data_IF_790227645814
#
_entry.id   IF_790227645814
#
_cell.length_a   1.000
_cell.length_b   1.000
_cell.length_c   1.000
_cell.angle_alpha   90.00
_cell.angle_beta   90.00
_cell.angle_gamma   90.00
#
_symmetry.space_group_name_H-M   'P 1'
#
loop_
_entity.id
_entity.type
_entity.pdbx_description
1 polymer ?
#
# COMPACT_ATOMS: atom_id res chain seq x y z
N UNK A 1 -11.72 17.19 -2.97
CA UNK A 1 -10.92 17.37 -1.68
C UNK A 1 -11.73 16.48 -0.67
N UNK A 2 -12.06 15.31 -0.64
CA UNK A 2 -12.37 14.76 0.64
C UNK A 2 -11.09 13.93 1.64
N UNK A 3 -11.64 14.91 2.42
CA UNK A 3 -9.74 14.89 3.33
C UNK A 3 -9.59 13.71 4.29
N UNK A 4 -10.75 13.17 4.79
CA UNK A 4 -10.56 11.80 5.36
C UNK A 4 -11.97 10.46 4.81
N UNK A 5 -11.47 9.28 4.96
CA UNK A 5 -12.12 8.12 4.66
C UNK A 5 -11.78 7.27 5.09
N UNK A 6 -13.09 6.29 5.76
CA UNK A 6 -12.68 5.35 6.51
C UNK A 6 -13.36 4.23 5.69
N UNK A 7 -12.78 2.85 5.30
CA UNK A 7 -13.48 1.99 4.78
C UNK A 7 -13.53 0.65 5.82
N UNK A 8 -14.46 0.06 6.50
CA UNK A 8 -15.01 -1.28 7.16
C UNK A 8 -15.55 -2.42 6.27
N UNK A 9 -14.71 -3.25 5.83
CA UNK A 9 -15.61 -4.56 5.56
C UNK A 9 -15.53 -5.88 5.99
N UNK A 10 -16.79 -6.45 6.05
CA UNK A 10 -16.48 -7.81 6.90
C UNK A 10 -16.39 -9.17 5.62
N UNK A 11 -15.33 -8.81 4.18
CA UNK A 11 -15.69 -8.87 3.07
C UNK A 11 -14.71 -8.28 2.42
N UNK A 12 -14.65 -8.31 0.91
CA UNK A 12 -13.90 -7.32 0.43
C UNK A 12 -13.92 -6.01 0.53
N UNK A 13 -12.73 -5.16 0.33
CA UNK A 13 -13.01 -3.82 -0.12
C UNK A 13 -12.04 -2.81 -1.15
N UNK A 14 -13.27 -2.34 -2.43
CA UNK A 14 -12.67 -1.65 -2.96
C UNK A 14 -12.96 -0.53 -3.32
N UNK A 15 -11.64 0.58 -3.50
CA UNK A 15 -12.00 1.78 -3.61
C UNK A 15 -11.12 2.47 -4.84
N UNK A 16 -12.24 3.56 -5.33
CA UNK A 16 -11.50 4.29 -6.48
C UNK A 16 -11.79 6.12 -6.14
N UNK A 17 -10.80 6.66 -5.90
CA UNK A 17 -10.56 7.72 -5.03
C UNK A 17 -9.66 8.79 -6.08
N UNK A 18 -9.56 10.15 -6.34
CA UNK A 18 -8.84 11.02 -7.23
C UNK A 18 -8.13 11.42 -6.23
N UNK A 19 -8.15 12.28 -4.73
CA UNK A 19 -7.44 12.27 -3.98
C UNK A 19 -8.17 12.49 -2.44
N UNK A 20 -7.60 11.62 -1.19
CA UNK A 20 -7.32 11.88 -0.11
C UNK A 20 -6.46 12.75 0.51
N UNK A 21 -6.49 13.11 1.85
CA UNK A 21 -5.75 13.44 2.88
C UNK A 21 -5.26 12.06 3.80
N UNK A 22 -6.60 11.41 4.17
CA UNK A 22 -5.83 10.27 5.06
C UNK A 22 -6.94 9.45 4.26
N UNK A 23 -6.57 7.58 4.47
CA UNK A 23 -7.66 6.79 3.88
C UNK A 23 -7.02 5.67 5.28
N UNK A 24 -8.05 5.40 5.90
CA UNK A 24 -7.71 4.08 6.21
C UNK A 24 -8.88 2.99 5.76
N UNK A 25 -8.43 1.32 5.65
CA UNK A 25 -8.73 0.49 4.92
C UNK A 25 -8.88 -0.48 5.68
N UNK A 26 -9.98 -1.61 6.24
CA UNK A 26 -9.82 -2.59 7.33
C UNK A 26 -10.93 -3.46 6.54
N UNK A 27 -10.39 -4.69 6.32
CA UNK A 27 -11.27 -5.72 5.60
C UNK A 27 -10.51 -7.00 5.89
N UNK A 28 -11.88 -8.04 6.40
CA UNK A 28 -11.57 -9.56 6.46
C UNK A 28 -11.61 -10.28 5.24
N UNK A 29 -10.98 -9.96 4.06
CA UNK A 29 -10.38 -10.85 2.91
C UNK A 29 -9.66 -9.83 2.29
N UNK A 30 -10.08 -9.31 1.34
CA UNK A 30 -9.02 -8.86 0.04
C UNK A 30 -9.18 -6.98 0.22
N UNK A 31 -8.09 -6.11 0.12
CA UNK A 31 -8.49 -4.84 -0.65
C UNK A 31 -8.01 -4.77 -1.49
N UNK A 32 -8.53 -3.55 -2.74
CA UNK A 32 -8.02 -3.11 -3.86
C UNK A 32 -8.15 -1.99 -3.83
N UNK A 33 -7.14 -1.11 -4.18
CA UNK A 33 -7.17 0.32 -4.28
C UNK A 33 -6.39 1.25 -5.35
N UNK A 34 -7.29 2.22 -6.04
CA UNK A 34 -6.87 2.71 -7.31
C UNK A 34 -7.15 4.50 -6.47
N UNK A 35 -5.92 5.05 -6.68
CA UNK A 35 -6.04 6.40 -6.05
C UNK A 35 -5.31 7.32 -6.93
N UNK A 36 -5.55 8.17 -7.59
CA UNK A 36 -4.24 9.77 -7.95
C UNK A 36 -3.06 9.80 -7.04
N UNK A 37 -3.65 10.59 -5.89
CA UNK A 37 -2.96 11.14 -4.49
C UNK A 37 -3.48 10.58 -3.44
N UNK A 38 -2.32 10.09 -2.27
CA UNK A 38 -2.65 10.38 -0.93
C UNK A 38 -1.84 10.93 0.24
N UNK A 39 -1.49 11.56 0.58
CA UNK A 39 -1.10 11.76 1.72
C UNK A 39 -0.62 10.71 2.60
N UNK A 40 -1.78 10.25 3.33
CA UNK A 40 -1.44 9.00 4.46
C UNK A 40 -2.56 7.95 4.28
N UNK A 41 -2.01 6.78 3.72
CA UNK A 41 -2.79 5.66 3.85
C UNK A 41 -2.44 4.50 4.40
N UNK A 42 -3.54 3.64 5.38
CA UNK A 42 -2.94 2.48 6.45
C UNK A 42 -4.09 1.72 5.42
N UNK A 43 -3.52 0.38 5.75
CA UNK A 43 -4.33 -1.08 5.18
C UNK A 43 -3.89 -1.78 5.57
N UNK A 44 -5.09 -2.56 6.31
CA UNK A 44 -4.89 -3.88 7.08
C UNK A 44 -6.41 -4.72 6.65
N UNK A 45 -5.71 -5.94 5.67
CA UNK A 45 -6.06 -7.18 4.92
C UNK A 45 -5.86 -8.07 6.04
N UNK A 46 -6.92 -9.06 6.04
CA UNK A 46 -6.72 -10.03 6.72
C UNK A 46 -6.62 -11.68 5.07
N UNK A 47 -6.42 -10.94 4.28
CA UNK A 47 -5.60 -12.18 3.13
C UNK A 47 -4.45 -10.91 2.09
N UNK A 48 -5.59 -10.64 0.95
CA UNK A 48 -4.44 -9.37 -0.03
C UNK A 48 -4.47 -8.25 0.17
N UNK A 49 -3.57 -7.25 -0.28
CA UNK A 49 -3.51 -5.99 -0.42
C UNK A 49 -3.24 -5.72 -1.72
N UNK A 50 -4.05 -5.19 -2.32
CA UNK A 50 -3.46 -4.88 -3.92
C UNK A 50 -3.60 -3.14 -3.84
N UNK A 51 -2.64 -2.58 -3.81
CA UNK A 51 -2.73 -0.95 -4.39
C UNK A 51 -2.10 -0.49 -5.52
N UNK A 52 -2.88 0.86 -6.36
CA UNK A 52 -2.42 1.79 -7.12
C UNK A 52 -2.44 2.86 -6.66
N UNK A 53 -1.59 3.47 -7.20
CA UNK A 53 -1.18 5.39 -7.09
C UNK A 53 -0.34 5.92 -7.52
N UNK A 54 -0.44 6.95 -8.15
CA UNK A 54 0.61 8.38 -8.71
C UNK A 54 1.63 8.56 -7.89
N UNK A 55 1.01 8.97 -6.94
CA UNK A 55 1.19 9.67 -5.59
C UNK A 55 0.92 9.75 -4.32
N UNK A 56 1.96 8.78 -3.49
CA UNK A 56 1.51 8.68 -1.84
C UNK A 56 2.71 9.29 -1.19
N UNK A 57 2.42 9.85 -0.01
CA UNK A 57 3.54 10.47 0.72
C UNK A 57 3.72 9.39 2.18
N UNK A 58 3.21 8.97 2.53
CA UNK A 58 3.15 7.46 3.58
C UNK A 58 1.83 6.36 3.48
N UNK A 59 2.80 4.80 3.73
CA UNK A 59 1.90 3.90 3.19
C UNK A 59 2.26 3.13 4.22
N UNK A 60 1.69 2.41 5.05
CA UNK A 60 1.06 1.75 5.47
C UNK A 60 0.47 0.41 5.34
N UNK A 61 0.94 -1.01 4.69
CA UNK A 61 0.30 -1.85 4.87
C UNK A 61 0.76 -3.01 5.83
N UNK A 62 -0.25 -3.79 6.10
CA UNK A 62 -0.63 -4.87 6.80
C UNK A 62 -1.55 -6.27 5.94
N UNK A 63 -0.94 -7.10 5.65
CA UNK A 63 -1.64 -8.23 4.72
C UNK A 63 -1.48 -9.57 5.11
N UNK A 64 -2.28 -10.79 5.77
CA UNK A 64 -2.19 -12.07 6.23
C UNK A 64 -2.05 -12.71 5.14
N UNK A 65 -1.47 -12.31 3.99
CA UNK A 65 -0.93 -13.27 2.89
C UNK A 65 -0.38 -12.32 1.56
N UNK A 66 -0.60 -11.54 0.74
CA UNK A 66 0.24 -10.96 -0.18
C UNK A 66 -0.43 -9.81 -0.47
N UNK A 67 0.78 -8.87 -0.66
CA UNK A 67 1.16 -7.12 -0.88
C UNK A 67 1.81 -7.11 -1.96
N UNK A 68 0.58 -6.38 -3.01
CA UNK A 68 0.96 -5.84 -4.27
C UNK A 68 1.19 -4.05 -4.13
N UNK A 69 2.13 -3.49 -4.71
CA UNK A 69 2.11 -2.51 -4.96
C UNK A 69 2.68 -1.81 -5.92
N UNK A 70 1.54 -0.86 -6.71
CA UNK A 70 2.61 0.09 -7.96
C UNK A 70 2.60 1.46 -7.56
N UNK A 71 3.59 2.21 -7.54
CA UNK A 71 3.07 3.92 -7.45
C UNK A 71 3.98 4.31 -8.36
N UNK A 72 3.93 5.79 -9.38
CA UNK A 72 4.98 6.39 -9.36
C UNK A 72 5.98 7.17 -8.63
N UNK A 73 5.29 7.54 -7.56
CA UNK A 73 6.06 8.34 -6.22
C UNK A 73 6.02 7.80 -4.96
N UNK A 74 6.82 7.38 -4.50
CA UNK A 74 6.40 7.10 -2.92
C UNK A 74 7.45 7.89 -2.02
N UNK A 75 7.08 8.14 -0.69
CA UNK A 75 8.00 8.87 0.09
C UNK A 75 8.41 8.12 0.91
N UNK A 76 7.73 7.19 1.86
CA UNK A 76 7.59 6.04 3.24
C UNK A 76 6.59 4.77 2.48
N UNK A 77 7.41 4.28 2.72
CA UNK A 77 6.64 3.12 2.72
C UNK A 77 7.11 1.70 3.39
N UNK A 78 5.70 1.29 4.47
CA UNK A 78 6.07 0.26 5.43
C UNK A 78 4.89 -0.75 4.45
N UNK A 79 5.48 -1.97 4.77
CA UNK A 79 4.68 -3.27 4.28
C UNK A 79 5.04 -4.30 5.10
N UNK A 80 4.49 -4.77 5.54
CA UNK A 80 3.95 -6.32 6.34
C UNK A 80 3.42 -7.41 5.62
N UNK A 81 3.72 -8.43 5.49
CA UNK A 81 2.71 -9.59 4.46
C UNK A 81 3.53 -10.94 5.11
N UNK A 82 2.50 -11.89 5.18
CA UNK A 82 2.66 -13.10 6.13
C UNK A 82 3.30 -14.29 4.77
N UNK A 83 2.82 -14.15 3.48
CA UNK A 83 3.46 -14.05 2.50
C UNK A 83 4.70 -13.56 1.58
N UNK A 84 3.97 -12.72 0.49
CA UNK A 84 4.74 -12.55 -0.68
C UNK A 84 4.33 -11.03 -0.82
N UNK A 85 5.39 -10.22 -0.97
CA UNK A 85 5.52 -8.74 -1.74
C UNK A 85 6.31 -8.59 -2.36
N UNK A 86 5.49 -7.70 -3.27
CA UNK A 86 5.78 -6.90 -4.69
C UNK A 86 5.50 -5.85 -4.88
N UNK A 87 6.26 -5.14 -5.17
CA UNK A 87 6.59 -3.41 -5.03
C UNK A 87 7.49 -3.08 -6.60
N UNK A 88 6.30 -2.08 -6.91
CA UNK A 88 6.98 -1.21 -8.58
C UNK A 88 6.29 -0.11 -8.22
N UNK A 89 7.82 0.86 -8.18
CA UNK A 89 7.61 2.25 -8.29
C UNK A 89 8.84 2.85 -9.12
N UNK A 90 8.56 4.25 -9.64
CA UNK A 90 9.25 5.07 -10.14
C UNK A 90 10.03 5.45 -9.25
N UNK A 91 9.85 5.95 -8.10
CA UNK A 91 10.90 6.68 -7.06
C UNK A 91 9.93 6.23 -5.45
N UNK A 92 11.16 5.56 -5.03
CA UNK A 92 10.84 5.29 -3.58
C UNK A 92 11.98 5.93 -2.60
N UNK A 93 11.82 7.00 -1.88
CA UNK A 93 12.80 7.55 -1.09
C UNK A 93 12.92 6.39 0.22
N UNK A 94 12.34 5.99 1.36
CA UNK A 94 12.46 5.04 2.39
C UNK A 94 11.30 4.12 2.06
N UNK A 95 12.38 2.75 2.24
CA UNK A 95 11.52 1.48 2.33
C UNK A 95 11.89 0.22 3.72
N UNK A 96 10.98 -0.11 4.15
CA UNK A 96 10.81 -0.87 5.10
C UNK A 96 9.63 -2.38 4.47
N UNK A 97 10.23 -3.39 4.65
CA UNK A 97 9.83 -4.44 3.78
C UNK A 97 10.09 -5.78 5.06
N UNK A 98 8.90 -6.52 5.56
CA UNK A 98 8.86 -7.44 5.93
C UNK A 98 8.00 -8.42 5.38
N UNK A 99 8.59 -9.56 4.43
CA UNK A 99 7.70 -10.48 4.32
C UNK A 99 8.21 -12.12 4.63
N UNK A 100 7.46 -12.95 4.84
CA UNK A 100 7.58 -14.37 5.64
C UNK A 100 8.21 -14.94 4.33
N UNK A 101 7.78 -14.76 3.21
CA UNK A 101 8.00 -15.91 1.75
C UNK A 101 9.21 -15.25 1.23
N UNK A 102 9.04 -14.54 0.35
CA UNK A 102 9.41 -13.67 -0.92
C UNK A 102 9.57 -12.06 -0.97
N UNK A 103 10.22 -11.06 -1.12
CA UNK A 103 10.39 -9.49 -1.30
C UNK A 103 10.36 -9.71 -2.81
N UNK A 104 9.98 -8.91 -3.28
CA UNK A 104 10.35 -8.21 -4.80
C UNK A 104 10.12 -6.91 -4.95
N UNK A 105 11.38 -6.19 -5.22
CA UNK A 105 11.49 -4.62 -5.35
C UNK A 105 12.03 -4.01 -6.87
N UNK A 106 10.67 -3.48 -7.80
CA UNK A 106 11.02 -2.79 -8.81
C UNK A 106 11.45 -1.58 -8.55
N UNK A 107 12.64 -0.90 -8.33
CA UNK A 107 12.56 0.57 -8.50
C UNK A 107 13.70 1.50 -9.26
N UNK A 108 13.04 2.47 -10.05
CA UNK A 108 13.52 3.35 -10.63
C UNK A 108 15.13 4.33 -9.99
N UNK A 109 14.48 5.13 -9.31
CA UNK A 109 15.48 5.31 -7.86
C UNK A 109 15.08 5.28 -6.80
N UNK A 110 15.97 4.26 -5.58
CA UNK A 110 15.70 3.75 -4.36
C UNK A 110 16.77 4.90 -3.62
N UNK A 111 16.25 5.74 -2.43
CA UNK A 111 17.26 6.17 -1.41
C UNK A 111 18.12 5.41 -0.49
N UNK A 112 16.71 4.85 0.52
CA UNK A 112 17.18 4.38 1.41
C UNK A 112 16.01 2.68 1.50
N UNK A 113 16.70 1.73 2.21
CA UNK A 113 16.15 0.20 1.88
C UNK A 113 16.42 -0.27 3.47
N UNK A 114 15.60 -0.60 4.09
CA UNK A 114 15.49 -1.24 5.34
C UNK A 114 14.52 -2.86 5.17
N UNK A 115 15.27 -3.88 5.70
CA UNK A 115 14.73 -4.94 5.68
C UNK A 115 15.24 -5.77 6.51
#
# INVERSE_FOLDING_TARGET
SLTELLVEADSEATLDADSLTELLVEADSDVSLDADSLTELLVEADSDATLDADSLTELLVEADSEATLDADSLTELLVEADSDVSLDADSLTELLVEADSEATLDADSLTELLV
#
